data_IF_394229043488
#
_entry.id   IF_394229043488
#
_cell.length_a   1.000
_cell.length_b   1.000
_cell.length_c   1.000
_cell.angle_alpha   90.00
_cell.angle_beta   90.00
_cell.angle_gamma   90.00
#
_symmetry.space_group_name_H-M   'P 1'
#
loop_
_entity.id
_entity.type
_entity.pdbx_description
1 polymer ?
#
# COMPACT_ATOMS: atom_id res chain seq x y z
N UNK A 1 -23.12 -7.35 25.12
CA UNK A 1 -22.26 -8.05 24.24
C UNK A 1 -20.79 -7.24 24.51
N UNK A 2 -19.56 -7.94 23.95
CA UNK A 2 -17.92 -7.12 24.31
C UNK A 2 -18.51 -6.06 23.33
N UNK A 3 -19.33 -5.45 22.64
CA UNK A 3 -19.34 -4.12 21.89
C UNK A 3 -20.51 -3.40 22.30
N UNK A 4 -20.80 -3.15 23.68
CA UNK A 4 -21.88 -2.13 24.88
C UNK A 4 -20.82 -1.00 25.08
N UNK A 5 -19.36 -1.58 25.95
CA UNK A 5 -18.19 -0.36 26.32
C UNK A 5 -17.77 -0.22 25.06
N UNK A 6 -17.94 1.34 25.01
CA UNK A 6 -16.82 2.13 24.06
C UNK A 6 -15.49 1.56 24.43
N UNK A 7 -14.57 1.67 23.32
CA UNK A 7 -13.56 1.45 23.53
C UNK A 7 -12.78 1.88 22.47
N UNK A 8 -11.81 3.01 22.79
CA UNK A 8 -10.93 3.18 21.33
C UNK A 8 -9.48 2.75 21.71
N UNK A 9 -8.99 1.72 21.18
CA UNK A 9 -7.78 1.57 21.44
C UNK A 9 -6.50 2.59 20.29
N UNK A 10 -5.22 2.65 21.29
CA UNK A 10 -3.92 3.29 20.91
C UNK A 10 -3.11 2.62 21.35
N UNK A 11 -2.07 2.48 20.44
CA UNK A 11 -0.71 2.55 20.75
C UNK A 11 0.23 3.38 20.21
N UNK A 12 0.95 4.20 21.02
CA UNK A 12 1.89 5.44 20.43
C UNK A 12 3.11 4.91 21.87
N UNK A 13 4.01 5.81 21.41
CA UNK A 13 5.69 5.61 21.87
C UNK A 13 6.13 7.15 21.50
N UNK A 14 5.66 7.93 22.46
CA UNK A 14 6.07 9.32 22.89
C UNK A 14 6.36 9.69 24.21
N UNK A 15 7.76 9.87 24.29
CA UNK A 15 8.17 10.40 25.42
C UNK A 15 7.46 12.62 25.16
N UNK A 16 6.68 12.75 25.47
CA UNK A 16 6.00 14.05 25.08
C UNK A 16 4.41 14.55 24.70
N UNK A 17 4.18 15.47 24.58
CA UNK A 17 2.93 15.61 23.71
C UNK A 17 3.14 15.36 22.73
N UNK A 18 2.19 14.82 21.79
CA UNK A 18 1.82 14.85 20.08
C UNK A 18 1.40 16.18 19.67
N UNK A 19 2.04 16.71 18.29
CA UNK A 19 2.21 17.94 17.59
C UNK A 19 0.42 17.89 16.99
N UNK A 20 0.48 17.17 16.54
CA UNK A 20 -0.73 16.48 15.61
C UNK A 20 -1.31 15.21 15.57
N UNK A 21 -2.53 14.88 15.54
CA UNK A 21 -3.38 13.61 14.78
C UNK A 21 -4.11 14.05 13.73
N UNK A 22 -3.45 13.03 12.66
CA UNK A 22 -3.95 13.10 11.20
C UNK A 22 -4.83 12.07 11.25
N UNK A 23 -6.09 12.22 10.91
CA UNK A 23 -7.31 11.31 10.47
C UNK A 23 -6.86 10.54 9.36
N UNK A 24 -6.65 9.03 9.32
CA UNK A 24 -6.44 8.16 8.14
C UNK A 24 -7.41 6.81 8.26
N UNK A 25 -7.11 5.95 7.24
CA UNK A 25 -7.68 4.76 7.21
C UNK A 25 -6.46 3.14 7.55
N UNK A 26 -7.17 2.05 8.24
CA UNK A 26 -5.57 1.42 8.61
C UNK A 26 -5.67 0.37 6.90
N UNK A 27 -4.84 0.36 6.44
CA UNK A 27 -4.54 -0.19 4.85
C UNK A 27 -3.89 -1.34 5.00
N UNK A 28 -3.98 -2.29 6.22
CA UNK A 28 -3.48 -3.96 6.08
C UNK A 28 -4.33 -4.96 5.93
N UNK A 29 -5.40 -4.68 6.29
CA UNK A 29 -6.86 -5.85 5.93
C UNK A 29 -8.07 -4.42 5.09
N UNK A 30 -8.79 -5.10 4.57
CA UNK A 30 -10.28 -5.11 3.69
C UNK A 30 -11.29 -4.26 3.95
N UNK A 31 -11.07 -4.53 5.94
CA UNK A 31 -12.53 -4.07 6.77
C UNK A 31 -12.37 -2.21 6.43
N UNK A 32 -10.89 -1.38 6.46
CA UNK A 32 -11.01 -0.14 6.63
C UNK A 32 -11.25 0.73 7.69
N UNK A 33 -10.80 0.26 8.58
CA UNK A 33 -10.98 1.13 9.73
C UNK A 33 -10.35 2.21 10.35
N UNK A 34 -10.80 3.04 10.54
CA UNK A 34 -10.57 4.63 10.53
C UNK A 34 -9.76 4.75 11.74
N UNK A 35 -8.49 5.42 11.44
CA UNK A 35 -7.70 6.07 12.78
C UNK A 35 -7.28 7.14 12.65
N UNK A 36 -6.69 7.49 13.62
CA UNK A 36 -5.60 8.96 13.75
C UNK A 36 -4.48 8.52 13.88
N UNK A 37 -3.26 8.63 13.16
CA UNK A 37 -1.78 8.99 12.79
C UNK A 37 -1.29 9.84 13.99
N UNK A 38 -0.90 9.70 14.92
CA UNK A 38 0.30 10.80 16.22
C UNK A 38 1.19 10.95 15.39
N UNK A 39 1.34 12.29 15.26
CA UNK A 39 2.56 12.90 14.86
C UNK A 39 3.84 13.48 15.65
N UNK A 40 4.65 13.42 16.04
CA UNK A 40 5.21 14.44 16.47
C UNK A 40 7.23 14.49 15.91
N UNK A 41 7.03 15.47 15.76
CA UNK A 41 9.02 15.77 15.36
C UNK A 41 8.97 15.43 13.76
N UNK A 42 7.54 15.60 12.95
CA UNK A 42 7.76 15.18 11.48
C UNK A 42 7.89 13.36 11.23
N UNK A 43 7.51 13.06 12.66
CA UNK A 43 7.51 11.42 12.73
C UNK A 43 6.68 10.44 13.32
N UNK A 44 6.19 9.53 12.86
CA UNK A 44 4.96 8.85 13.25
C UNK A 44 5.25 7.94 14.52
N UNK A 45 4.69 8.54 15.89
CA UNK A 45 5.19 7.94 16.81
C UNK A 45 3.56 7.52 17.75
N UNK A 46 2.87 7.08 16.92
CA UNK A 46 1.48 6.45 17.11
C UNK A 46 0.46 6.42 16.70
N UNK A 47 -0.64 5.52 16.93
CA UNK A 47 -2.13 5.09 16.23
C UNK A 47 -3.20 5.54 17.61
N UNK A 48 -4.18 5.52 17.12
CA UNK A 48 -5.35 5.68 17.83
C UNK A 48 -7.18 5.40 17.02
N UNK A 49 -7.29 4.79 17.21
CA UNK A 49 -9.02 4.31 16.65
C UNK A 49 -9.67 5.39 16.71
N UNK A 50 -10.16 5.69 15.27
CA UNK A 50 -11.46 6.71 15.05
C UNK A 50 -13.00 6.30 15.62
N UNK A 51 -12.87 7.03 17.34
CA UNK A 51 -14.80 6.37 18.15
C UNK A 51 -16.15 6.45 17.00
N UNK A 52 -15.93 7.90 16.32
CA UNK A 52 -16.82 8.07 15.31
C UNK A 52 -16.93 7.19 14.22
N UNK A 53 -16.20 6.67 13.93
CA UNK A 53 -16.32 6.02 12.55
C UNK A 53 -16.84 4.69 12.82
N UNK A 54 -17.58 4.72 11.82
CA UNK A 54 -19.32 3.41 11.49
C UNK A 54 -18.82 2.09 11.80
N UNK A 55 -17.32 1.83 10.98
CA UNK A 55 -17.06 0.96 11.30
C UNK A 55 -16.42 -0.39 12.11
N UNK A 56 -15.32 0.78 13.04
CA UNK A 56 -14.76 0.44 13.89
C UNK A 56 -14.85 1.18 15.00
N UNK A 57 -15.68 1.77 15.64
CA UNK A 57 -16.22 2.84 16.48
C UNK A 57 -14.55 2.79 17.59
N UNK A 58 -13.42 2.81 17.16
CA UNK A 58 -12.33 3.47 18.30
C UNK A 58 -11.66 2.26 18.36
N UNK A 59 -12.08 0.65 17.62
CA UNK A 59 -11.52 -0.40 17.89
C UNK A 59 -10.46 -0.17 17.00
N UNK A 60 -9.18 -1.45 17.18
CA UNK A 60 -7.96 -1.98 15.65
C UNK A 60 -7.66 -3.12 16.65
N UNK A 61 -7.22 -3.80 15.55
CA UNK A 61 -7.01 -5.43 15.50
C UNK A 61 -5.51 -5.23 15.79
N UNK A 62 -4.79 -6.30 16.34
CA UNK A 62 -3.01 -6.42 16.44
C UNK A 62 -2.42 -5.43 15.34
N UNK A 63 -2.90 -5.96 13.81
CA UNK A 63 -1.86 -5.36 13.19
C UNK A 63 -2.43 -4.00 12.69
N UNK A 64 -3.73 -3.45 13.22
CA UNK A 64 -3.79 -1.85 12.76
C UNK A 64 -3.27 -1.22 13.86
N UNK A 65 -3.24 -1.29 15.48
CA UNK A 65 -2.55 -0.99 16.34
C UNK A 65 -1.16 -1.17 16.34
N UNK A 66 -0.13 -1.87 15.26
CA UNK A 66 0.66 -2.12 15.11
C UNK A 66 1.44 -1.28 13.94
N UNK A 67 0.69 -1.23 12.94
CA UNK A 67 0.87 -0.96 11.49
C UNK A 67 1.70 0.35 11.29
N UNK A 68 1.71 0.94 11.99
CA UNK A 68 2.93 2.48 11.92
C UNK A 68 4.41 2.05 11.93
N UNK A 69 4.83 0.96 13.06
CA UNK A 69 5.78 0.36 12.88
C UNK A 69 6.84 0.43 12.14
N UNK A 70 6.23 -0.18 10.99
CA UNK A 70 7.29 -0.65 9.73
C UNK A 70 7.65 0.79 8.92
N UNK A 71 7.14 2.10 9.74
CA UNK A 71 8.08 2.86 8.64
C UNK A 71 8.73 3.59 9.30
N UNK A 72 9.58 3.33 10.59
CA UNK A 72 10.81 3.70 11.13
C UNK A 72 11.44 2.19 11.49
N UNK A 73 11.15 0.98 10.85
CA UNK A 73 12.30 -0.02 10.29
C UNK A 73 13.86 0.71 9.43
N UNK A 74 14.80 -0.01 10.90
CA UNK A 74 15.97 -0.02 9.96
C UNK A 74 16.80 -0.40 8.90
N UNK A 75 15.48 -1.38 8.55
CA UNK A 75 15.74 -2.42 7.01
C UNK A 75 14.80 -1.71 6.35
N UNK A 76 14.21 -0.29 6.24
CA UNK A 76 13.35 0.05 5.44
C UNK A 76 14.69 0.96 3.94
N UNK A 77 14.23 0.42 2.73
CA UNK A 77 14.58 0.76 1.81
C UNK A 77 14.20 2.55 1.51
N UNK A 78 15.46 3.35 1.23
CA UNK A 78 14.96 4.51 0.98
C UNK A 78 16.21 5.20 -0.36
N UNK A 79 16.73 4.16 -0.78
CA UNK A 79 17.18 4.39 -2.26
C UNK A 79 16.76 3.28 -3.39
N UNK A 80 16.80 3.50 -4.28
CA UNK A 80 16.65 2.76 -5.25
C UNK A 80 17.93 1.37 -5.27
N UNK A 81 18.07 0.49 -5.46
CA UNK A 81 18.85 -0.69 -6.15
C UNK A 81 18.76 -1.32 -7.27
N UNK A 82 19.95 -1.52 -7.67
CA UNK A 82 20.19 -1.97 -9.17
C UNK A 82 21.17 -3.00 -8.82
N UNK A 83 20.80 -4.51 -9.83
CA UNK A 83 22.00 -5.63 -10.16
C UNK A 83 23.11 -4.94 -10.85
N UNK A 84 24.53 -5.17 -10.25
CA UNK A 84 25.63 -4.67 -10.82
C UNK A 84 25.72 -6.11 -11.61
N UNK A 85 27.03 -6.04 -12.45
CA UNK A 85 27.31 -7.28 -14.10
C UNK A 85 27.77 -8.71 -12.53
N UNK A 86 27.93 -8.67 -11.23
CA UNK A 86 28.09 -9.78 -10.71
C UNK A 86 26.40 -10.05 -10.39
N UNK A 87 25.28 -9.29 -10.24
CA UNK A 87 24.07 -9.91 -10.48
C UNK A 87 23.84 -9.58 -8.42
N UNK A 88 24.80 -8.83 -8.12
CA UNK A 88 24.25 -8.30 -6.69
C UNK A 88 23.86 -6.88 -6.62
N UNK A 89 22.62 -6.93 -5.68
CA UNK A 89 22.44 -5.46 -5.64
C UNK A 89 23.41 -4.26 -4.53
N UNK A 90 22.83 -3.49 -5.76
CA UNK A 90 24.20 -2.11 -4.94
C UNK A 90 22.89 -0.78 -5.08
N UNK A 91 23.31 -0.08 -4.42
CA UNK A 91 22.91 1.78 -4.54
C UNK A 91 23.05 2.14 -5.59
N UNK A 92 21.91 2.77 -6.44
CA UNK A 92 21.69 3.83 -7.28
C UNK A 92 21.34 4.75 -7.53
N UNK A 93 21.44 5.86 -8.16
CA UNK A 93 20.65 7.04 -8.01
C UNK A 93 18.96 7.26 -8.80
N UNK A 94 18.46 7.87 -8.84
CA UNK A 94 17.07 7.50 -9.32
C UNK A 94 16.87 8.00 -10.94
N UNK A 95 17.88 8.92 -11.61
CA UNK A 95 18.08 8.62 -12.61
C UNK A 95 18.64 7.17 -13.65
N UNK A 96 19.63 6.93 -12.86
CA UNK A 96 20.11 5.31 -13.21
C UNK A 96 19.53 3.92 -12.66
N UNK A 97 18.60 3.77 -11.94
CA UNK A 97 17.60 3.27 -12.04
C UNK A 97 16.04 3.52 -12.75
N UNK A 98 16.39 4.80 -13.15
CA UNK A 98 14.34 5.12 -14.37
C UNK A 98 15.03 4.85 -15.75
N UNK A 99 16.34 5.09 -15.66
CA UNK A 99 17.04 5.21 -17.00
C UNK A 99 17.41 3.43 -17.68
N UNK A 100 17.95 2.72 -16.78
CA UNK A 100 18.04 1.13 -16.78
C UNK A 100 16.34 0.82 -16.61
N UNK A 101 15.34 0.91 -16.21
CA UNK A 101 14.24 0.48 -16.28
C UNK A 101 13.67 0.48 -17.89
N UNK A 102 13.44 2.23 -18.09
CA UNK A 102 13.30 2.69 -19.42
C UNK A 102 13.80 1.76 -20.54
N UNK A 103 15.30 1.30 -20.74
CA UNK A 103 16.19 0.78 -20.96
C UNK A 103 15.50 -0.54 -21.56
N UNK A 104 15.81 -1.60 -20.38
CA UNK A 104 14.76 -3.15 -20.43
C UNK A 104 13.69 -3.07 -20.72
N UNK A 105 12.75 -2.12 -20.17
CA UNK A 105 11.39 -2.38 -20.44
C UNK A 105 10.88 -1.94 -22.16
N UNK A 106 11.57 -1.38 -22.75
CA UNK A 106 11.87 -0.88 -24.43
C UNK A 106 12.28 -2.06 -24.88
N UNK A 107 13.19 -2.49 -24.54
CA UNK A 107 13.97 -3.68 -25.18
C UNK A 107 12.83 -4.67 -25.19
N UNK A 108 12.70 -4.95 -23.99
CA UNK A 108 11.20 -6.16 -23.47
C UNK A 108 10.33 -6.14 -24.47
N UNK A 109 9.63 -4.96 -24.69
CA UNK A 109 8.80 -4.78 -25.38
C UNK A 109 8.98 -5.26 -27.06
N UNK A 110 10.27 -4.74 -27.24
CA UNK A 110 9.83 -4.73 -28.73
C UNK A 110 10.82 -6.21 -29.11
N UNK A 111 10.83 -7.28 -27.92
CA UNK A 111 10.88 -8.71 -28.35
C UNK A 111 10.03 -9.70 -27.79
N UNK A 112 9.31 -9.41 -26.84
CA UNK A 112 8.17 -10.01 -26.42
C UNK A 112 6.79 -9.63 -25.95
N UNK A 113 6.87 -8.13 -26.48
CA UNK A 113 5.66 -7.60 -26.06
C UNK A 113 5.33 -7.09 -24.27
N UNK A 114 4.34 -6.82 -24.19
CA UNK A 114 3.98 -5.63 -22.86
C UNK A 114 3.61 -7.15 -21.71
N UNK A 115 3.74 -7.49 -20.65
CA UNK A 115 3.23 -7.90 -19.52
C UNK A 115 3.61 -6.83 -18.54
N UNK A 116 2.58 -6.70 -17.57
CA UNK A 116 2.34 -6.16 -16.17
C UNK A 116 1.93 -6.51 -14.84
N UNK A 117 2.25 -6.27 -13.62
CA UNK A 117 1.17 -6.11 -12.80
C UNK A 117 1.32 -5.14 -11.92
N UNK A 118 0.09 -5.40 -10.80
CA UNK A 118 -0.60 -4.28 -10.51
C UNK A 118 -1.09 -4.97 -8.67
N UNK A 119 -1.54 -4.22 -7.79
CA UNK A 119 -1.21 -4.23 -6.27
C UNK A 119 -2.89 -3.98 -5.72
N UNK A 120 -3.59 -5.10 -4.94
CA UNK A 120 -4.30 -4.91 -4.27
C UNK A 120 -4.22 -3.34 -2.94
N UNK A 121 -3.13 -3.49 -2.68
CA UNK A 121 -2.67 -3.14 -1.18
C UNK A 121 -2.75 -0.93 -2.14
N UNK A 122 -2.49 -0.64 -3.51
CA UNK A 122 -1.99 0.74 -3.92
C UNK A 122 -3.56 1.48 -3.48
N UNK A 123 -3.21 2.65 -3.73
CA UNK A 123 -4.96 3.53 -3.64
C UNK A 123 -5.50 3.63 -4.85
N UNK A 124 -6.81 3.89 -4.91
CA UNK A 124 -6.94 3.65 -5.94
C UNK A 124 -6.98 5.16 -7.66
N UNK A 125 -6.17 5.88 -6.66
CA UNK A 125 -5.33 6.60 -8.13
C UNK A 125 -4.04 6.06 -8.34
N UNK A 126 -3.59 5.21 -7.55
CA UNK A 126 -2.32 4.16 -7.65
C UNK A 126 -3.25 3.13 -9.20
N UNK A 127 -3.89 2.36 -8.92
CA UNK A 127 -4.57 1.83 -9.87
C UNK A 127 -5.10 2.25 -11.04
N UNK A 128 -5.60 3.74 -11.06
CA UNK A 128 -6.23 4.41 -12.73
C UNK A 128 -4.78 4.50 -12.80
N UNK A 129 -3.93 5.51 -12.51
CA UNK A 129 -2.04 5.24 -12.90
C UNK A 129 -1.64 4.60 -13.65
N UNK A 130 -1.81 3.20 -12.71
CA UNK A 130 -1.14 2.26 -13.50
C UNK A 130 -1.81 1.71 -14.55
N UNK A 131 -3.21 1.60 -14.74
CA UNK A 131 -4.16 1.25 -15.96
C UNK A 131 -3.98 1.95 -17.23
N UNK A 132 -3.97 3.22 -17.00
CA UNK A 132 -3.74 4.64 -17.85
C UNK A 132 -2.61 3.95 -18.48
N UNK A 133 -1.43 4.21 -17.93
CA UNK A 133 -0.31 4.07 -18.20
C UNK A 133 0.14 2.66 -19.07
N UNK A 134 -0.98 1.40 -18.77
CA UNK A 134 -0.45 0.08 -19.26
C UNK A 134 -1.62 0.02 -20.67
N UNK A 135 -3.08 0.27 -20.13
CA UNK A 135 -3.83 0.66 -21.44
C UNK A 135 -3.38 1.49 -22.66
N UNK A 136 -4.00 2.71 -22.15
CA UNK A 136 -3.78 3.64 -23.16
C UNK A 136 -2.28 4.25 -23.27
N UNK A 137 -1.67 3.96 -22.76
CA UNK A 137 -0.02 4.15 -22.99
C UNK A 137 0.98 2.93 -23.27
N UNK A 138 1.09 1.77 -23.05
CA UNK A 138 1.53 0.96 -23.62
C UNK A 138 0.55 -0.03 -24.57
N UNK A 139 -0.54 0.15 -24.65
CA UNK A 139 -1.39 -0.47 -25.21
C UNK A 139 -1.78 -1.86 -25.17
N UNK A 140 -1.81 -2.37 -24.15
CA UNK A 140 -1.57 -4.01 -23.64
C UNK A 140 -3.03 -3.69 -22.72
N UNK A 141 -3.46 -5.07 -22.47
CA UNK A 141 -4.71 -5.68 -21.90
C UNK A 141 -3.62 -6.68 -21.00
N UNK A 142 -2.86 -6.92 -21.42
CA UNK A 142 -1.91 -7.89 -20.40
C UNK A 142 -1.24 -6.99 -18.55
N UNK A 143 -2.61 -6.77 -18.11
CA UNK A 143 -2.30 -6.11 -17.09
C UNK A 143 -3.26 -6.94 -15.90
N UNK A 144 -2.47 -7.56 -14.74
CA UNK A 144 -3.44 -8.80 -13.72
C UNK A 144 -2.51 -7.76 -12.26
N UNK A 145 -3.45 -8.50 -11.22
CA UNK A 145 -3.21 -7.65 -10.02
C UNK A 145 -2.87 -9.04 -8.83
N UNK A 146 -2.53 -9.61 -7.72
CA UNK A 146 -2.34 -10.29 -6.47
C UNK A 146 -3.55 -10.50 -6.25
N UNK A 147 -5.03 -9.68 -6.40
CA UNK A 147 -6.44 -9.77 -6.66
C UNK A 147 -7.00 -11.16 -6.88
N UNK A 148 -6.10 -11.32 -7.84
CA UNK A 148 -6.84 -12.55 -8.74
C UNK A 148 -6.78 -13.87 -8.15
N UNK A 149 -5.61 -14.01 -7.22
CA UNK A 149 -5.34 -14.63 -6.47
C UNK A 149 -6.39 -14.76 -4.92
N UNK A 150 -7.34 -13.56 -5.05
CA UNK A 150 -8.26 -13.49 -3.82
C UNK A 150 -9.44 -13.61 -4.21
N UNK A 151 -9.78 -12.31 -5.11
CA UNK A 151 -11.51 -12.06 -5.13
C UNK A 151 -11.83 -12.17 -6.35
N UNK A 152 -11.18 -13.15 -7.36
CA UNK A 152 -11.59 -12.77 -8.84
C UNK A 152 -12.69 -13.90 -9.35
N UNK A 153 -12.94 -14.94 -8.21
CA UNK A 153 -13.68 -16.23 -8.56
C UNK A 153 -14.82 -15.84 -7.58
N UNK A 154 -15.22 -14.53 -6.69
CA UNK A 154 -16.10 -14.11 -6.10
C UNK A 154 -16.86 -13.12 -7.45
N UNK A 155 -15.82 -12.36 -8.08
CA UNK A 155 -16.32 -11.25 -8.86
C UNK A 155 -16.87 -11.92 -10.15
N UNK A 156 -16.69 -12.72 -10.37
CA UNK A 156 -17.03 -13.89 -11.66
C UNK A 156 -18.32 -14.53 -11.37
N UNK A 157 -18.36 -14.61 -9.84
CA UNK A 157 -19.81 -15.63 -9.39
C UNK A 157 -21.15 -14.35 -9.38
N UNK A 158 -20.57 -13.13 -9.15
CA UNK A 158 -21.53 -11.92 -9.13
C UNK A 158 -21.82 -11.48 -10.15
N UNK A 159 -21.15 -11.51 -11.11
CA UNK A 159 -21.34 -11.35 -12.56
C UNK A 159 -22.27 -12.15 -13.43
N UNK A 160 -21.95 -13.22 -12.90
CA UNK A 160 -22.72 -14.69 -13.60
C UNK A 160 -24.05 -14.96 -13.14
N UNK A 161 -24.44 -14.00 -11.86
CA UNK A 161 -25.54 -14.21 -10.84
C UNK A 161 -26.44 -12.95 -11.63
N UNK A 162 -25.78 -11.80 -11.44
CA UNK A 162 -26.41 -10.38 -11.52
C UNK A 162 -26.43 -9.50 -12.81
N UNK A 163 -25.59 -10.20 -13.47
CA UNK A 163 -25.33 -9.28 -15.31
C UNK A 163 -26.17 -10.06 -16.15
#
# INVERSE_FOLDING_TARGET
>A
MSWETERTDINMYSQGDIDKWVYSTCNICSIGCGCYIAVKDEKIVGIKGNSAHPINRGRLGPKGENQWYANNSPDRLLTPMIRDSSGKLVPATWDEAMNLMVKKATDSLKQRGSNSDSTGQGLLEDYYTIAKFRRAGLQTHLLDANTRLCTATTEFCLLQSFC
#
